data_IF_420708302584
#
_entry.id   IF_420708302584
#
_cell.length_a   1.000
_cell.length_b   1.000
_cell.length_c   1.000
_cell.angle_alpha   90.00
_cell.angle_beta   90.00
_cell.angle_gamma   90.00
#
_symmetry.space_group_name_H-M   'P 1'
#
loop_
_entity.id
_entity.type
_entity.pdbx_description
1 polymer ?
#
# COMPACT_ATOMS: atom_id res chain seq x y z
N UNK A 1 26.88 -32.51 -0.86
CA UNK A 1 26.05 -31.79 -1.39
C UNK A 1 26.48 -30.68 -2.25
N UNK A 2 25.61 -30.71 -3.56
CA UNK A 2 26.47 -30.90 -4.43
C UNK A 2 27.11 -29.31 -4.56
N UNK A 3 28.46 -29.47 -5.38
CA UNK A 3 29.47 -28.26 -5.88
C UNK A 3 28.54 -27.22 -6.99
N UNK A 4 27.46 -27.88 -7.59
CA UNK A 4 26.72 -27.24 -8.42
C UNK A 4 26.14 -25.92 -8.26
N UNK A 5 25.76 -26.02 -7.35
CA UNK A 5 24.54 -24.85 -6.25
C UNK A 5 25.04 -23.44 -6.90
N UNK A 6 26.30 -23.45 -6.21
CA UNK A 6 27.06 -21.90 -6.62
C UNK A 6 26.89 -21.43 -7.59
N UNK A 7 27.12 -22.09 -9.10
CA UNK A 7 27.46 -21.99 -10.36
C UNK A 7 25.97 -21.53 -10.85
N UNK A 8 25.04 -21.43 -10.43
CA UNK A 8 23.16 -21.11 -10.73
C UNK A 8 22.96 -19.43 -10.76
N UNK A 9 22.51 -18.99 -11.43
CA UNK A 9 22.06 -17.88 -11.44
C UNK A 9 20.87 -17.92 -10.95
N UNK A 10 20.66 -18.26 -10.05
CA UNK A 10 18.75 -18.28 -8.58
C UNK A 10 18.43 -16.69 -8.87
N UNK A 11 17.13 -16.76 -8.76
CA UNK A 11 16.55 -15.35 -8.39
C UNK A 11 16.71 -15.27 -7.03
N UNK A 12 17.40 -13.91 -6.40
CA UNK A 12 17.33 -13.63 -4.94
C UNK A 12 16.54 -12.65 -4.50
N UNK A 13 15.81 -12.40 -3.64
CA UNK A 13 14.92 -10.88 -3.18
C UNK A 13 14.82 -10.95 -1.80
N UNK A 14 14.64 -9.73 -0.86
CA UNK A 14 14.34 -9.60 -0.08
C UNK A 14 13.16 -9.65 0.64
N UNK A 15 11.70 -9.48 -0.66
CA UNK A 15 10.53 -9.38 -0.34
C UNK A 15 9.84 -11.18 0.03
N UNK A 16 9.43 -11.04 0.84
CA UNK A 16 9.03 -12.22 1.82
C UNK A 16 8.15 -12.91 1.16
N UNK A 17 7.96 -14.19 1.05
CA UNK A 17 6.94 -14.70 0.44
C UNK A 17 5.32 -14.81 1.20
N UNK A 18 5.72 -14.66 2.42
CA UNK A 18 4.32 -14.63 3.37
C UNK A 18 4.21 -12.92 3.55
N UNK A 19 3.04 -12.09 3.01
CA UNK A 19 2.60 -10.84 3.45
C UNK A 19 2.67 -10.42 4.39
N UNK A 20 2.39 -10.77 5.78
CA UNK A 20 2.60 -10.49 7.15
C UNK A 20 1.95 -9.52 7.51
N UNK A 21 0.80 -8.82 7.00
CA UNK A 21 0.01 -7.58 6.49
C UNK A 21 -0.86 -7.36 7.96
N UNK A 22 -1.17 -7.78 8.80
CA UNK A 22 -1.70 -7.19 10.18
C UNK A 22 -0.23 -6.38 10.52
N UNK A 23 1.20 -6.75 10.45
CA UNK A 23 1.95 -5.77 11.00
C UNK A 23 2.25 -4.62 10.06
N UNK A 24 2.34 -5.56 8.74
CA UNK A 24 2.66 -4.39 7.07
C UNK A 24 1.93 -2.78 7.15
N UNK A 25 0.57 -3.13 7.18
CA UNK A 25 -0.21 -2.42 6.64
C UNK A 25 -0.04 -0.79 7.71
N UNK A 26 -0.13 -1.00 8.79
CA UNK A 26 0.15 -0.15 10.12
C UNK A 26 1.51 0.65 9.49
N UNK A 27 2.20 -0.22 9.18
CA UNK A 27 3.48 0.69 8.79
C UNK A 27 3.15 1.38 7.40
N UNK A 28 2.98 1.02 6.40
CA UNK A 28 2.75 1.45 4.56
C UNK A 28 1.79 2.74 5.30
N UNK A 29 0.50 2.58 5.84
CA UNK A 29 -0.28 3.37 6.41
C UNK A 29 0.33 4.78 6.66
N UNK A 30 1.21 4.94 7.86
CA UNK A 30 1.72 5.87 9.27
C UNK A 30 3.20 6.29 7.93
N UNK A 31 3.96 5.48 7.15
CA UNK A 31 4.80 6.68 6.09
C UNK A 31 3.81 6.90 4.74
N UNK A 32 2.77 6.74 4.54
CA UNK A 32 1.64 7.45 3.76
C UNK A 32 1.65 8.96 4.27
N UNK A 33 1.14 8.72 5.48
CA UNK A 33 0.27 10.12 6.24
C UNK A 33 1.68 10.82 6.55
N UNK A 34 2.76 10.36 6.88
CA UNK A 34 4.05 10.85 7.10
C UNK A 34 4.69 11.83 5.55
N UNK A 35 4.89 11.08 4.82
CA UNK A 35 4.53 11.64 3.06
C UNK A 35 3.73 12.66 2.77
N UNK A 36 2.82 12.84 2.99
CA UNK A 36 1.26 13.65 2.50
C UNK A 36 1.29 12.93 0.93
N UNK A 37 1.10 11.73 1.01
CA UNK A 37 1.36 11.22 -0.54
C UNK A 37 -0.19 11.29 -1.14
N UNK A 38 -1.30 11.93 -0.42
CA UNK A 38 -2.86 12.22 -1.09
C UNK A 38 -2.33 13.76 -1.34
N UNK A 39 -1.71 14.62 -0.53
CA UNK A 39 -1.47 15.71 -1.55
C UNK A 39 -0.23 15.77 -2.67
N UNK A 40 0.67 14.89 -2.64
CA UNK A 40 1.35 14.55 -3.49
C UNK A 40 0.72 14.30 -4.86
N UNK A 41 -0.32 13.13 -4.60
CA UNK A 41 -1.13 13.03 -5.85
C UNK A 41 -2.33 14.00 -6.29
N UNK A 42 -2.33 14.86 -5.36
CA UNK A 42 -2.71 16.22 -6.11
C UNK A 42 -2.27 17.04 -6.77
N UNK A 43 -1.21 17.02 -6.09
CA UNK A 43 -0.05 18.50 -6.97
C UNK A 43 0.07 17.45 -8.31
N UNK A 44 0.32 16.15 -8.62
CA UNK A 44 1.00 15.75 -9.35
C UNK A 44 -0.59 15.42 -10.43
N UNK A 45 -1.59 15.76 -10.05
CA UNK A 45 -2.64 15.76 -11.12
C UNK A 45 -3.22 17.23 -11.31
N UNK A 46 -2.77 18.05 -11.17
CA UNK A 46 -2.76 19.66 -11.08
C UNK A 46 -3.15 20.01 -12.83
N UNK A 47 -3.97 20.48 -13.05
CA UNK A 47 -4.46 20.92 -14.78
C UNK A 47 -4.72 19.50 -15.43
N UNK A 48 -4.85 18.38 -14.91
CA UNK A 48 -5.78 17.31 -15.68
C UNK A 48 -7.54 17.59 -15.37
N UNK A 49 -7.99 16.74 -15.98
CA UNK A 49 -9.57 16.59 -15.72
C UNK A 49 -10.21 16.13 -14.69
N UNK A 50 -11.01 16.85 -14.24
CA UNK A 50 -11.41 16.51 -12.68
C UNK A 50 -12.46 15.36 -12.95
N UNK A 51 -11.99 14.32 -12.16
CA UNK A 51 -12.85 13.62 -11.73
C UNK A 51 -13.70 13.22 -10.04
N UNK A 52 -14.49 13.42 -9.93
CA UNK A 52 -15.18 13.44 -8.36
C UNK A 52 -15.64 12.50 -8.10
N UNK A 53 -15.71 11.54 -6.87
CA UNK A 53 -16.54 10.66 -6.19
C UNK A 53 -17.35 11.45 -5.39
N UNK A 54 -18.39 11.14 -4.85
CA UNK A 54 -19.37 11.75 -3.70
C UNK A 54 -19.21 10.28 -3.29
N UNK A 55 -18.42 10.67 -1.32
CA UNK A 55 -18.93 9.94 -0.51
C UNK A 55 -19.95 10.01 0.07
N UNK A 56 -21.26 9.06 0.50
CA UNK A 56 -22.34 9.09 1.54
C UNK A 56 -22.06 9.23 2.49
N UNK A 57 -22.54 10.52 3.14
CA UNK A 57 -22.17 10.65 4.81
C UNK A 57 -22.56 9.04 5.44
N UNK A 58 -21.50 8.57 6.47
CA UNK A 58 -22.03 7.19 7.51
C UNK A 58 -22.33 7.85 8.34
N UNK A 59 -23.62 6.82 9.17
CA UNK A 59 -24.09 7.12 10.45
C UNK A 59 -23.31 7.11 11.31
N UNK A 60 -22.82 8.34 12.28
CA UNK A 60 -21.89 8.22 13.34
C UNK A 60 -22.27 7.70 14.52
N UNK A 61 -23.38 6.77 14.37
CA UNK A 61 -23.50 5.61 15.65
C UNK A 61 -23.66 4.36 15.45
N UNK A 62 -22.66 3.91 15.76
CA UNK A 62 -21.99 2.06 16.05
C UNK A 62 -20.81 2.25 15.18
N UNK A 63 -20.18 0.83 15.25
CA UNK A 63 -19.41 0.25 14.27
C UNK A 63 -19.05 0.16 13.10
N UNK A 64 -18.27 0.24 11.97
CA UNK A 64 -18.43 0.04 11.00
C UNK A 64 -18.32 -1.30 10.72
N UNK A 65 -19.73 -1.80 9.30
CA UNK A 65 -19.59 -3.29 9.00
C UNK A 65 -18.92 -3.02 7.92
N UNK A 66 -18.49 -4.55 7.35
CA UNK A 66 -17.95 -5.20 6.11
C UNK A 66 -18.65 -4.24 4.31
N UNK A 67 -19.81 -3.58 4.93
CA UNK A 67 -20.70 -2.94 3.83
C UNK A 67 -20.52 -1.19 4.16
#
# INVERSE_FOLDING_TARGET
MSEYKDTLNLPETGFPMRGNLANREPEMLERWYKEDLYGEIRKAKKGKKSFVLHDGPPYANGDIHIG
#
